data_IF_542439085840
#
_entry.id   IF_542439085840
#
_cell.length_a   1.000
_cell.length_b   1.000
_cell.length_c   1.000
_cell.angle_alpha   90.00
_cell.angle_beta   90.00
_cell.angle_gamma   90.00
#
_symmetry.space_group_name_H-M   'P 1'
#
loop_
_entity.id
_entity.type
_entity.pdbx_description
1 polymer ?
#
# COMPACT_ATOMS: atom_id res chain seq x y z
N UNK A 1 -3.55 6.65 -8.55
CA UNK A 1 -4.97 5.80 -9.56
C UNK A 1 -5.96 6.82 -10.47
N UNK A 2 -6.68 7.62 -9.11
CA UNK A 2 -7.85 8.60 -9.10
C UNK A 2 -7.98 9.13 -10.34
N UNK A 3 -6.73 10.28 -10.13
CA UNK A 3 -6.28 11.31 -11.06
C UNK A 3 -5.84 10.50 -12.36
N UNK A 4 -5.20 9.75 -12.56
CA UNK A 4 -4.75 9.29 -14.09
C UNK A 4 -6.61 8.86 -14.64
N UNK A 5 -6.95 8.03 -14.15
CA UNK A 5 -8.43 7.86 -14.79
C UNK A 5 -9.54 9.13 -15.10
N UNK A 6 -9.39 9.42 -14.84
CA UNK A 6 -10.36 11.14 -14.56
C UNK A 6 -9.91 12.17 -15.93
N UNK A 7 -8.49 12.07 -15.74
CA UNK A 7 -7.68 12.96 -17.01
C UNK A 7 -7.46 11.96 -18.18
N UNK A 8 -8.51 10.03 -18.03
CA UNK A 8 -7.89 9.17 -19.21
C UNK A 8 -6.66 9.22 -19.22
N UNK A 9 -5.47 9.18 -18.37
CA UNK A 9 -4.04 9.38 -18.79
C UNK A 9 -3.94 7.48 -18.22
N UNK A 10 -2.60 6.93 -18.95
CA UNK A 10 -2.30 5.51 -18.27
C UNK A 10 -2.38 5.32 -17.01
N UNK A 11 -3.12 4.45 -16.33
CA UNK A 11 -2.46 4.32 -14.68
C UNK A 11 -1.34 3.49 -14.31
N UNK A 12 -0.89 3.75 -13.39
CA UNK A 12 0.30 3.26 -12.79
C UNK A 12 0.22 1.97 -11.99
N UNK A 13 0.50 0.65 -12.84
CA UNK A 13 -0.20 -0.48 -12.57
C UNK A 13 1.68 -1.38 -12.46
N UNK A 14 1.82 -2.29 -11.63
CA UNK A 14 2.75 -3.18 -11.46
C UNK A 14 2.95 -5.19 -11.91
N UNK A 15 1.56 -5.18 -11.14
CA UNK A 15 1.11 -6.23 -12.09
C UNK A 15 -0.22 -6.66 -12.34
N UNK A 16 -0.17 -7.55 -13.82
CA UNK A 16 -1.32 -7.82 -14.83
C UNK A 16 -1.40 -9.02 -14.80
N UNK A 17 -0.87 -10.20 -14.05
CA UNK A 17 -1.20 -11.64 -14.18
C UNK A 17 -1.68 -12.29 -12.45
N UNK A 18 -1.28 -11.97 -11.34
CA UNK A 18 -1.34 -12.40 -10.38
C UNK A 18 -3.22 -12.36 -9.53
N UNK A 19 -3.83 -11.13 -9.98
CA UNK A 19 -5.01 -11.32 -9.25
C UNK A 19 -6.20 -11.31 -10.12
N UNK A 20 -6.34 -12.88 -10.61
CA UNK A 20 -7.92 -13.08 -11.14
C UNK A 20 -9.11 -13.04 -9.86
N UNK A 21 -9.93 -12.33 -10.38
CA UNK A 21 -11.61 -12.74 -9.54
C UNK A 21 -12.22 -13.29 -10.01
N UNK A 22 -11.82 -14.48 -10.96
CA UNK A 22 -12.96 -15.31 -11.19
C UNK A 22 -13.82 -14.82 -12.60
N UNK A 23 -13.54 -13.33 -13.09
CA UNK A 23 -14.27 -13.14 -14.74
C UNK A 23 -12.92 -12.77 -15.42
N UNK A 24 -11.74 -12.12 -14.84
CA UNK A 24 -10.66 -11.37 -15.33
C UNK A 24 -9.64 -11.28 -14.31
N UNK A 25 -8.45 -10.75 -15.51
CA UNK A 25 -6.93 -11.01 -14.22
C UNK A 25 -7.48 -9.20 -14.47
N UNK A 26 -7.13 -8.95 -13.31
CA UNK A 26 -7.15 -7.40 -12.72
C UNK A 26 -5.83 -6.56 -12.36
N UNK A 27 -5.90 -5.70 -13.58
CA UNK A 27 -4.91 -4.80 -13.37
C UNK A 27 -4.53 -4.20 -12.03
N UNK A 28 -3.68 -4.33 -11.16
CA UNK A 28 -2.96 -4.25 -9.98
C UNK A 28 -2.11 -3.21 -9.68
N UNK A 29 -1.75 -2.84 -8.36
CA UNK A 29 -0.40 -1.82 -8.24
C UNK A 29 -0.25 -2.62 -6.53
N UNK A 30 1.33 -3.21 -6.66
CA UNK A 30 1.63 -3.92 -5.69
C UNK A 30 2.26 -2.38 -4.76
N UNK A 31 1.80 -2.52 -3.41
CA UNK A 31 2.89 -1.42 -2.95
C UNK A 31 3.85 -2.51 -2.13
N UNK A 32 4.82 -2.33 -1.92
CA UNK A 32 5.93 -3.03 -0.97
C UNK A 32 5.89 -2.98 0.38
N UNK A 33 5.21 -3.87 0.95
CA UNK A 33 5.67 -4.34 2.19
C UNK A 33 6.53 -4.29 3.03
N UNK A 34 6.71 -3.54 4.28
CA UNK A 34 7.83 -3.46 5.25
C UNK A 34 7.81 -4.57 6.47
N UNK A 35 8.80 -5.25 6.38
CA UNK A 35 8.63 -6.08 7.55
C UNK A 35 8.68 -5.55 8.97
N UNK A 36 7.57 -5.75 10.20
CA UNK A 36 7.64 -4.77 11.21
C UNK A 36 8.42 -5.78 12.35
N UNK A 37 9.08 -4.99 13.43
CA UNK A 37 9.74 -5.65 14.79
C UNK A 37 9.87 -4.97 16.05
N UNK A 38 9.89 -5.60 16.61
CA UNK A 38 10.16 -4.13 18.30
C UNK A 38 11.37 -3.81 17.92
N UNK A 39 12.52 -3.71 17.21
CA UNK A 39 13.44 -3.00 17.18
C UNK A 39 13.37 -2.07 16.29
N UNK A 40 12.10 -1.86 14.95
CA UNK A 40 12.01 -1.35 14.09
C UNK A 40 10.66 -0.34 14.10
N UNK A 41 9.62 -0.96 14.67
CA UNK A 41 8.14 -0.51 15.45
C UNK A 41 8.11 0.97 15.06
N UNK A 42 9.00 1.99 15.90
CA UNK A 42 9.15 3.27 15.97
C UNK A 42 9.57 4.26 14.96
N UNK A 43 10.45 3.83 14.24
CA UNK A 43 10.47 4.35 13.01
C UNK A 43 9.64 4.19 11.81
N UNK A 44 8.87 3.30 11.40
CA UNK A 44 7.90 2.69 10.71
C UNK A 44 6.37 3.01 11.00
N UNK A 45 5.80 3.08 12.52
CA UNK A 45 5.31 3.65 12.69
C UNK A 45 4.56 4.65 13.62
N UNK A 46 5.89 5.30 14.48
CA UNK A 46 5.54 6.56 14.58
C UNK A 46 5.80 7.61 14.18
N UNK A 47 7.41 7.60 13.46
CA UNK A 47 7.96 8.45 13.25
C UNK A 47 7.77 8.78 11.47
N UNK A 48 6.73 7.80 11.01
CA UNK A 48 6.10 7.98 9.87
C UNK A 48 4.76 8.97 10.16
N UNK A 49 4.00 8.67 10.88
CA UNK A 49 3.13 9.76 11.82
C UNK A 49 2.04 8.76 11.45
N UNK A 50 2.20 7.41 11.51
CA UNK A 50 1.00 6.32 11.00
C UNK A 50 0.10 5.84 12.48
N UNK A 51 0.73 6.26 13.65
CA UNK A 51 0.54 5.77 14.91
C UNK A 51 0.83 7.42 15.72
N UNK A 52 0.21 7.40 16.42
CA UNK A 52 1.20 8.35 17.38
C UNK A 52 1.62 7.68 18.74
N UNK A 53 2.39 8.10 19.69
CA UNK A 53 3.11 7.18 20.90
C UNK A 53 2.12 7.00 21.64
N UNK A 54 1.17 7.63 21.95
CA UNK A 54 -0.11 7.30 23.02
C UNK A 54 -1.34 6.01 22.32
N UNK A 55 -0.93 5.80 20.97
CA UNK A 55 -1.90 4.54 20.72
C UNK A 55 -1.24 3.43 20.82
N UNK A 56 0.21 3.57 21.04
CA UNK A 56 0.78 2.30 21.68
C UNK A 56 0.78 1.84 23.11
N UNK A 57 0.25 3.22 23.94
CA UNK A 57 0.63 2.68 25.33
C UNK A 57 -1.03 1.75 25.75
N UNK A 58 -0.63 0.82 26.47
CA UNK A 58 -1.73 0.40 27.29
C UNK A 58 -2.09 1.02 28.45
#
# INVERSE_FOLDING_TARGET
MVNAIVKGEKVDINDTETYHNGVKVVPSYLCDPVFATVDNYKALLIDSGYYTEADLKI
#
